data_IF_045751589796
#
_entry.id   IF_045751589796
#
_cell.length_a   1.000
_cell.length_b   1.000
_cell.length_c   1.000
_cell.angle_alpha   90.00
_cell.angle_beta   90.00
_cell.angle_gamma   90.00
#
_symmetry.space_group_name_H-M   'P 1'
#
loop_
_entity.id
_entity.type
_entity.pdbx_description
1 polymer ?
#
# COMPACT_ATOMS: atom_id res chain seq x y z
N UNK A 1 -10.73 -20.44 12.71
CA UNK A 1 -11.09 -19.74 13.36
C UNK A 1 -11.99 -19.28 11.93
N UNK A 2 -13.30 -19.28 11.83
CA UNK A 2 -14.55 -17.96 10.60
C UNK A 2 -13.44 -17.00 10.35
N UNK A 3 -13.51 -16.14 9.48
CA UNK A 3 -12.99 -14.98 9.50
C UNK A 3 -14.00 -13.91 9.09
N UNK A 4 -14.80 -13.76 10.62
CA UNK A 4 -15.86 -12.90 11.17
C UNK A 4 -15.35 -11.35 11.07
N UNK A 5 -16.77 -10.91 10.05
CA UNK A 5 -16.45 -9.21 10.28
C UNK A 5 -16.35 -8.89 11.55
N UNK A 6 -15.42 -8.08 12.12
CA UNK A 6 -15.15 -6.84 13.12
C UNK A 6 -15.86 -5.56 12.54
N UNK A 7 -16.96 -5.27 13.96
CA UNK A 7 -16.85 -3.32 13.23
C UNK A 7 -15.41 -2.83 13.88
N UNK A 8 -15.27 -1.63 13.12
CA UNK A 8 -14.36 -0.54 13.40
C UNK A 8 -14.27 0.80 13.52
N UNK A 9 -14.55 1.75 14.57
CA UNK A 9 -14.61 3.15 14.52
C UNK A 9 -13.85 3.71 13.54
N UNK A 10 -13.86 4.53 12.60
CA UNK A 10 -12.74 5.49 11.85
C UNK A 10 -12.51 6.81 12.95
N UNK A 11 -11.29 6.74 12.87
CA UNK A 11 -10.34 7.64 13.32
C UNK A 11 -10.02 9.07 12.58
N UNK A 12 -9.82 8.86 11.25
CA UNK A 12 -9.66 9.68 10.32
C UNK A 12 -9.98 8.82 9.01
N UNK A 13 -10.85 9.63 7.92
CA UNK A 13 -10.77 9.37 6.74
C UNK A 13 -10.50 10.74 5.81
N UNK A 14 -9.31 10.52 5.11
CA UNK A 14 -9.32 12.00 4.13
C UNK A 14 -8.64 11.37 3.09
N UNK A 15 -8.66 12.71 2.06
CA UNK A 15 -8.32 12.81 0.47
C UNK A 15 -6.97 13.10 1.21
N UNK A 16 -5.22 11.91 0.45
CA UNK A 16 -3.97 12.79 -0.02
C UNK A 16 -4.20 12.87 -0.65
N UNK A 17 -4.45 12.96 -2.33
CA UNK A 17 -4.55 13.06 -3.41
C UNK A 17 -6.24 12.85 -3.91
N UNK A 18 -5.83 13.07 -5.38
CA UNK A 18 -6.87 12.89 -6.22
C UNK A 18 -7.65 11.86 -6.19
N UNK A 19 -8.95 11.55 -5.97
CA UNK A 19 -9.15 10.19 -5.74
C UNK A 19 -8.44 8.96 -5.00
N UNK A 20 -7.16 9.93 -3.99
CA UNK A 20 -6.61 8.17 -3.49
C UNK A 20 -7.38 9.08 -1.64
N UNK A 21 -7.42 7.89 -1.02
CA UNK A 21 -8.17 8.29 0.29
C UNK A 21 -7.57 7.52 1.10
N UNK A 22 -6.89 7.89 2.48
CA UNK A 22 -6.32 7.75 3.63
C UNK A 22 -6.93 7.05 4.78
N UNK A 23 -7.21 6.02 5.47
CA UNK A 23 -8.68 5.50 6.49
C UNK A 23 -7.87 4.87 7.86
N UNK A 24 -8.03 5.47 8.41
CA UNK A 24 -7.55 4.88 9.89
C UNK A 24 -8.52 4.74 11.19
N UNK A 25 -8.60 2.99 11.67
CA UNK A 25 -9.77 2.09 12.33
C UNK A 25 -9.02 2.03 13.51
N UNK A 26 -9.89 2.93 14.73
CA UNK A 26 -9.48 2.54 16.23
C UNK A 26 -9.43 0.89 16.68
N UNK A 27 -8.23 0.74 17.34
CA UNK A 27 -8.62 -1.30 17.77
C UNK A 27 -7.59 -1.77 17.95
N UNK A 28 -7.37 -2.92 18.49
CA UNK A 28 -6.22 -4.02 17.78
C UNK A 28 -6.41 -4.64 16.85
N UNK A 29 -5.75 -4.34 16.04
CA UNK A 29 -6.00 -5.47 14.80
C UNK A 29 -4.24 -6.08 14.60
N UNK A 30 -4.51 -7.92 14.03
CA UNK A 30 -3.13 -8.63 13.60
C UNK A 30 -2.97 -8.54 12.25
N UNK A 31 -2.21 -8.12 11.38
CA UNK A 31 -1.30 -8.10 10.46
C UNK A 31 0.19 -8.26 10.49
N UNK A 32 0.43 -9.09 9.08
CA UNK A 32 1.60 -9.41 8.85
C UNK A 32 1.82 -8.27 7.42
N UNK A 33 2.84 -7.95 7.12
CA UNK A 33 3.21 -7.03 6.01
C UNK A 33 3.00 -7.54 4.67
N UNK A 34 2.48 -6.71 3.90
CA UNK A 34 2.10 -7.34 2.41
C UNK A 34 0.30 -7.71 2.81
N UNK A 35 -0.31 -7.91 3.45
CA UNK A 35 -1.44 -8.20 4.15
C UNK A 35 -2.64 -7.41 3.73
N UNK A 36 -4.26 -7.84 3.49
CA UNK A 36 -4.86 -6.95 3.47
C UNK A 36 -6.04 -7.20 4.34
N UNK A 37 -7.35 -6.22 4.22
CA UNK A 37 -8.47 -6.86 4.86
C UNK A 37 -9.91 -7.09 3.94
N UNK A 38 -10.50 -7.52 3.90
CA UNK A 38 -11.96 -7.12 3.40
C UNK A 38 -13.07 -5.80 3.95
N UNK A 39 -12.97 -4.78 3.29
CA UNK A 39 -13.15 -3.56 3.91
C UNK A 39 -14.83 -3.60 3.21
N UNK A 40 -15.68 -3.11 4.18
CA UNK A 40 -17.15 -2.28 3.64
C UNK A 40 -17.97 -1.65 4.54
N UNK A 41 -18.41 -0.69 4.07
CA UNK A 41 -19.11 0.26 4.44
C UNK A 41 -21.06 0.63 4.44
N UNK A 42 -21.22 -0.78 3.68
CA UNK A 42 -22.24 -0.70 3.46
C UNK A 42 -23.24 -2.26 3.85
N UNK A 43 -24.61 -2.34 3.57
CA UNK A 43 -25.33 -3.34 3.88
C UNK A 43 -25.40 -4.69 2.69
N UNK A 44 -25.93 -4.40 1.96
CA UNK A 44 -26.62 -5.27 0.64
C UNK A 44 -25.84 -4.66 -0.77
N UNK A 45 -25.48 -3.45 -0.87
CA UNK A 45 -24.92 -2.79 -2.37
C UNK A 45 -23.89 -2.08 -2.07
N UNK A 46 -22.77 -2.18 -2.59
CA UNK A 46 -22.51 -3.67 -3.79
C UNK A 46 -22.26 -4.70 -2.88
N UNK A 47 -22.39 -5.62 -3.09
CA UNK A 47 -22.46 -7.31 -2.95
C UNK A 47 -21.73 -7.55 -1.84
N UNK A 48 -20.30 -7.61 -2.83
CA UNK A 48 -18.54 -7.85 -2.11
C UNK A 48 -18.77 -6.57 -1.39
N UNK A 49 -17.37 -6.70 -0.24
CA UNK A 49 -16.12 -6.41 -0.03
C UNK A 49 -15.15 -5.71 -0.83
N UNK A 50 -14.37 -5.14 -0.14
CA UNK A 50 -13.29 -4.34 -1.11
C UNK A 50 -11.98 -4.87 -0.66
N UNK A 51 -11.10 -5.72 -1.17
CA UNK A 51 -10.03 -6.06 -0.74
C UNK A 51 -8.93 -4.34 -0.59
N UNK A 52 -8.01 -4.50 0.62
CA UNK A 52 -7.53 -3.39 1.18
C UNK A 52 -6.12 -3.64 1.95
N UNK A 53 -4.87 -3.40 0.83
CA UNK A 53 -4.23 -3.65 1.81
C UNK A 53 -3.65 -3.13 3.14
N UNK A 54 -3.01 -3.62 3.91
CA UNK A 54 -2.63 -2.74 5.28
C UNK A 54 -1.50 -1.66 4.93
N UNK A 55 -2.00 -0.60 5.39
CA UNK A 55 -0.97 0.73 4.81
C UNK A 55 0.03 0.58 5.60
N UNK A 56 0.08 0.87 7.35
CA UNK A 56 0.26 0.64 8.70
C UNK A 56 -0.61 0.09 9.28
N UNK A 57 0.15 -0.41 10.86
CA UNK A 57 -0.48 -0.80 11.60
C UNK A 57 0.62 -0.65 12.77
N UNK A 58 -0.17 -0.39 14.05
CA UNK A 58 0.01 -0.16 15.19
C UNK A 58 -0.56 -0.24 16.26
N UNK A 59 -0.39 -0.20 17.96
CA UNK A 59 -1.07 -1.01 18.98
C UNK A 59 -2.11 -0.81 19.24
N UNK A 60 -2.49 0.79 18.57
CA UNK A 60 -3.87 1.89 19.00
C UNK A 60 -4.90 1.55 17.13
N UNK A 61 -3.93 1.40 16.25
CA UNK A 61 -5.23 1.84 14.94
C UNK A 61 -4.40 0.81 13.89
N UNK A 62 -5.10 0.73 12.85
CA UNK A 62 -5.12 0.03 11.26
C UNK A 62 -5.51 1.38 10.45
N UNK A 63 -4.15 1.17 9.57
CA UNK A 63 -4.27 2.19 8.26
C UNK A 63 -4.44 1.14 6.90
N UNK A 64 -5.29 2.20 6.38
CA UNK A 64 -5.42 1.34 4.38
C UNK A 64 -5.11 2.87 4.21
N UNK A 65 -4.70 2.87 2.74
CA UNK A 65 -4.75 3.77 1.65
C UNK A 65 -5.45 2.80 0.09
N UNK A 66 -6.20 3.85 -0.11
CA UNK A 66 -6.90 2.98 -1.01
C UNK A 66 -7.58 4.29 -2.30
N UNK A 67 -7.57 3.86 -3.65
CA UNK A 67 -8.16 4.79 -4.80
C UNK A 67 -9.41 4.46 -5.00
N UNK A 68 -10.48 5.35 -4.98
CA UNK A 68 -12.22 5.85 -5.08
C UNK A 68 -11.97 4.94 -6.24
N UNK A 69 -12.92 3.71 -6.60
CA UNK A 69 -12.61 3.28 -8.21
C UNK A 69 -13.97 2.31 -7.24
N UNK A 70 -15.09 3.30 -8.15
CA UNK A 70 -16.05 2.46 -8.24
C UNK A 70 -16.99 2.91 -7.05
N UNK A 71 -18.43 1.89 -6.67
CA UNK A 71 -19.15 2.00 -5.42
C UNK A 71 -18.76 1.78 -4.63
N UNK A 72 -18.34 0.73 -3.71
CA UNK A 72 -17.79 0.36 -2.96
C UNK A 72 -16.36 1.43 -1.85
N UNK A 73 -15.87 1.58 -3.08
CA UNK A 73 -14.70 2.81 -2.74
C UNK A 73 -15.16 3.96 -2.08
N UNK A 74 -15.91 4.19 -3.46
CA UNK A 74 -16.95 5.77 -3.56
C UNK A 74 -17.51 6.22 -2.32
N UNK A 75 -18.17 4.65 -1.48
CA UNK A 75 -19.16 4.78 -0.63
C UNK A 75 -18.14 5.13 0.96
N UNK A 76 -17.00 4.00 1.02
CA UNK A 76 -16.01 4.66 1.75
C UNK A 76 -14.79 5.68 2.18
N UNK A 77 -15.22 6.27 0.64
CA UNK A 77 -14.64 8.28 0.35
C UNK A 77 -15.38 9.24 1.30
N UNK A 78 -16.52 8.51 1.48
CA UNK A 78 -17.76 9.95 2.05
C UNK A 78 -18.12 9.45 3.67
N UNK A 79 -17.24 8.31 4.29
CA UNK A 79 -17.23 8.52 5.44
C UNK A 79 -16.41 9.17 6.24
N UNK A 80 -16.60 9.46 7.98
CA UNK A 80 -16.03 10.53 8.27
C UNK A 80 -15.84 9.91 9.83
N UNK A 81 -15.03 10.73 10.34
CA UNK A 81 -14.51 10.59 11.80
C UNK A 81 -15.69 10.33 12.79
N UNK A 82 -15.60 9.38 13.32
CA UNK A 82 -17.04 8.36 14.26
C UNK A 82 -17.80 7.62 13.57
N UNK A 83 -17.23 7.36 12.34
CA UNK A 83 -18.15 6.00 11.86
C UNK A 83 -17.82 5.46 11.89
N UNK A 84 -18.41 4.16 11.63
CA UNK A 84 -18.35 2.56 11.89
C UNK A 84 -18.09 1.82 10.59
N UNK A 85 -17.32 1.26 10.05
CA UNK A 85 -17.48 0.23 9.34
C UNK A 85 -16.57 -0.97 9.51
N UNK A 86 -16.88 -2.17 8.37
CA UNK A 86 -16.56 -3.76 8.72
C UNK A 86 -15.63 -3.87 7.93
N UNK A 87 -14.99 -5.09 8.58
CA UNK A 87 -13.45 -5.14 8.49
C UNK A 87 -13.45 -6.71 8.91
N UNK A 88 -13.21 -7.49 7.56
CA UNK A 88 -12.94 -9.21 7.27
C UNK A 88 -11.09 -9.26 6.96
N UNK A 89 -10.08 -9.88 8.11
CA UNK A 89 -9.16 -10.20 7.93
C UNK A 89 -8.54 -10.45 8.74
N UNK A 90 -6.93 -10.79 9.13
CA UNK A 90 -5.89 -10.61 7.71
C UNK A 90 -6.40 -11.46 7.13
N UNK A 91 -6.00 -11.10 5.48
CA UNK A 91 -6.38 -12.11 4.49
C UNK A 91 -4.87 -12.10 3.81
N UNK A 92 -4.74 -12.95 3.04
CA UNK A 92 -3.67 -13.56 2.25
C UNK A 92 -2.28 -13.62 2.72
N UNK A 93 -1.24 -14.01 1.91
CA UNK A 93 0.09 -14.41 2.46
C UNK A 93 0.95 -12.73 2.75
N UNK A 94 1.30 -12.82 3.61
CA UNK A 94 2.18 -11.35 3.64
C UNK A 94 3.72 -11.69 3.06
N UNK A 95 4.70 -10.71 3.33
CA UNK A 95 6.05 -10.94 3.30
C UNK A 95 6.59 -11.09 4.43
N UNK A 96 7.92 -12.10 4.19
CA UNK A 96 8.50 -13.01 5.14
C UNK A 96 9.76 -11.96 5.56
N UNK A 97 9.62 -10.94 6.37
CA UNK A 97 10.25 -9.64 6.48
C UNK A 97 11.64 -9.66 7.01
N UNK A 98 11.40 -11.23 7.46
CA UNK A 98 12.95 -12.27 8.31
C UNK A 98 13.85 -12.28 7.75
N UNK A 99 13.39 -12.77 6.75
CA UNK A 99 14.21 -13.26 5.46
C UNK A 99 14.86 -12.18 4.41
N UNK A 100 14.52 -11.62 4.29
CA UNK A 100 14.55 -10.13 3.36
C UNK A 100 16.13 -9.40 4.11
N UNK A 101 17.21 -9.14 3.75
CA UNK A 101 18.21 -8.83 4.14
C UNK A 101 19.41 -8.30 2.81
N UNK A 102 19.95 -7.23 3.33
CA UNK A 102 21.03 -6.54 2.62
C UNK A 102 20.33 -5.19 1.77
N UNK A 103 20.33 -5.11 0.81
CA UNK A 103 20.30 -4.07 -0.06
C UNK A 103 19.19 -4.73 -0.94
N UNK A 104 17.76 -3.91 -0.88
CA UNK A 104 16.47 -3.99 -1.15
C UNK A 104 16.05 -3.23 -1.62
N UNK A 105 15.11 -3.59 -3.33
CA UNK A 105 14.50 -2.47 -3.95
C UNK A 105 13.28 -2.56 -3.54
N UNK A 106 12.41 -2.07 -3.77
CA UNK A 106 11.12 -1.65 -3.45
C UNK A 106 10.51 -0.93 -4.91
N UNK A 107 9.65 -1.63 -5.65
CA UNK A 107 9.42 -1.23 -7.03
C UNK A 107 8.22 -1.39 -7.23
N UNK A 108 7.41 -0.07 -7.25
CA UNK A 108 6.05 0.12 -6.48
C UNK A 108 5.57 1.15 -7.89
N UNK A 109 3.79 0.84 -8.23
CA UNK A 109 3.06 1.56 -8.98
C UNK A 109 2.12 1.95 -8.43
N UNK A 110 1.43 3.55 -8.51
CA UNK A 110 0.31 3.83 -8.05
C UNK A 110 0.25 3.25 -7.05
N UNK A 111 -1.58 2.77 -6.47
CA UNK A 111 -1.99 2.42 -5.52
C UNK A 111 -0.69 1.36 -4.87
N UNK A 112 -0.58 0.72 -5.46
CA UNK A 112 0.80 -0.26 -4.92
C UNK A 112 2.00 0.04 -4.42
N UNK A 113 2.13 1.33 -3.96
CA UNK A 113 3.11 2.02 -2.98
C UNK A 113 2.10 1.93 -1.72
N UNK A 114 0.91 1.50 -1.68
CA UNK A 114 0.29 1.44 0.07
C UNK A 114 1.19 0.23 0.72
N UNK A 115 0.80 -0.62 0.29
CA UNK A 115 0.86 -2.00 1.73
C UNK A 115 2.88 -1.60 1.83
N UNK A 116 3.39 -0.82 0.97
CA UNK A 116 4.94 -1.24 1.13
C UNK A 116 5.38 -0.22 2.17
N UNK A 117 4.73 0.45 3.01
CA UNK A 117 5.26 1.18 4.13
C UNK A 117 5.14 0.37 5.32
N UNK A 118 4.31 -0.03 5.60
CA UNK A 118 4.42 -1.27 6.85
C UNK A 118 5.66 -2.06 6.69
N UNK A 119 5.69 -3.03 5.04
CA UNK A 119 6.76 -3.77 4.93
C UNK A 119 7.92 -2.72 5.19
N UNK A 120 8.63 -2.03 4.61
CA UNK A 120 9.89 -1.27 4.73
C UNK A 120 9.87 -1.18 6.48
N UNK A 121 8.84 -0.98 6.89
CA UNK A 121 8.93 -0.60 8.77
C UNK A 121 9.20 -1.57 9.41
N UNK A 122 8.94 -3.10 8.63
CA UNK A 122 8.79 -4.26 9.37
C UNK A 122 10.38 -4.60 9.05
N UNK A 123 11.09 -4.31 8.21
CA UNK A 123 12.57 -5.26 7.71
C UNK A 123 13.49 -4.16 8.77
N UNK A 124 14.33 -5.16 9.16
CA UNK A 124 15.30 -5.00 9.82
C UNK A 124 16.99 -4.60 8.72
N UNK A 125 17.42 -4.35 9.16
CA UNK A 125 19.37 -4.12 9.34
C UNK A 125 19.21 -4.39 7.63
N UNK A 126 18.48 -3.26 6.67
CA UNK A 126 18.96 -3.79 5.21
C UNK A 126 19.02 -2.34 5.00
N UNK A 127 19.19 -1.69 3.92
CA UNK A 127 19.33 -0.86 2.88
C UNK A 127 18.26 -0.71 2.41
N UNK A 128 17.64 0.33 1.98
CA UNK A 128 16.04 0.05 1.17
C UNK A 128 15.74 1.22 0.33
N UNK A 129 16.06 0.63 -1.06
CA UNK A 129 15.68 2.10 -2.18
C UNK A 129 14.40 1.32 -2.30
N UNK A 130 13.68 2.88 -2.58
CA UNK A 130 12.22 3.11 -3.40
C UNK A 130 12.08 3.36 -4.34
N UNK A 131 11.81 2.51 -5.34
CA UNK A 131 11.45 3.09 -6.94
C UNK A 131 10.21 3.25 -7.47
N UNK A 132 8.99 4.71 -7.17
CA UNK A 132 7.99 4.78 -7.45
C UNK A 132 7.19 5.46 -8.40
N UNK A 133 6.37 4.79 -9.02
CA UNK A 133 6.13 5.21 -10.28
C UNK A 133 4.84 5.91 -9.95
N UNK A 134 3.84 6.74 -10.40
CA UNK A 134 3.06 7.30 -10.58
C UNK A 134 2.22 8.05 -11.73
N UNK A 135 1.22 8.42 -11.94
CA UNK A 135 0.62 9.08 -13.48
C UNK A 135 1.48 10.11 -13.30
N UNK A 136 0.84 11.65 -12.46
CA UNK A 136 0.83 12.66 -12.12
C UNK A 136 1.32 13.58 -11.27
N UNK A 137 1.29 12.71 -10.23
CA UNK A 137 1.78 13.19 -8.54
C UNK A 137 2.19 12.19 -7.66
N UNK A 138 2.97 12.15 -7.12
CA UNK A 138 3.42 11.39 -6.09
C UNK A 138 2.62 11.87 -4.75
N UNK A 139 2.69 10.70 -3.67
CA UNK A 139 1.80 10.46 -2.27
C UNK A 139 2.67 9.86 -1.73
N UNK A 140 2.43 9.66 -0.26
CA UNK A 140 2.83 9.25 0.69
C UNK A 140 4.44 8.78 0.33
N UNK A 141 4.97 9.11 -0.68
CA UNK A 141 6.47 9.23 -0.67
C UNK A 141 7.32 10.04 0.50
N UNK A 142 6.63 10.77 1.37
CA UNK A 142 7.29 11.33 2.24
C UNK A 142 7.61 10.55 3.47
N UNK A 143 6.19 10.30 3.67
CA UNK A 143 6.39 8.93 4.85
C UNK A 143 7.43 7.82 4.67
N UNK A 144 7.40 7.31 3.50
CA UNK A 144 8.35 6.39 2.83
C UNK A 144 9.90 6.75 3.12
N UNK A 145 10.06 8.12 3.14
CA UNK A 145 11.27 8.64 2.93
C UNK A 145 12.12 8.19 4.89
N UNK A 146 11.09 8.31 5.78
CA UNK A 146 11.41 7.80 7.02
C UNK A 146 12.28 6.71 6.98
N UNK A 147 11.80 5.51 6.38
CA UNK A 147 12.32 4.14 6.50
C UNK A 147 12.78 3.80 5.34
N UNK A 148 13.34 4.55 4.45
CA UNK A 148 14.28 3.86 3.14
C UNK A 148 15.49 4.93 3.06
N UNK A 149 16.39 4.24 2.77
CA UNK A 149 17.54 5.69 2.22
C UNK A 149 17.45 6.02 1.02
N UNK A 150 16.80 5.69 -0.10
CA UNK A 150 16.66 6.50 -1.03
C UNK A 150 15.40 6.09 -1.26
N UNK A 151 14.81 7.39 -2.00
CA UNK A 151 13.33 7.32 -2.32
C UNK A 151 13.21 8.04 -4.41
N UNK A 152 13.46 7.00 -5.38
CA UNK A 152 13.22 7.98 -6.84
C UNK A 152 11.73 7.61 -7.30
N UNK A 153 11.70 8.82 -7.83
CA UNK A 153 10.07 8.76 -8.06
C UNK A 153 10.11 9.27 -9.76
N UNK A 154 9.26 8.63 -10.33
CA UNK A 154 8.65 8.61 -11.88
C UNK A 154 7.84 9.00 -11.85
N UNK A 155 7.08 10.21 -12.74
CA UNK A 155 5.67 10.36 -13.37
C UNK A 155 5.57 10.57 -15.00
N UNK A 156 4.75 9.70 -15.53
CA UNK A 156 4.25 9.82 -16.55
C UNK A 156 4.00 11.04 -17.72
N UNK A 157 4.11 12.13 -16.79
CA UNK A 157 4.30 13.34 -17.57
C UNK A 157 5.47 13.78 -17.32
N UNK A 158 6.34 13.76 -16.43
CA UNK A 158 7.41 14.00 -15.89
C UNK A 158 7.14 15.18 -15.07
N UNK A 159 6.33 15.96 -14.11
CA UNK A 159 5.70 16.64 -13.45
C UNK A 159 6.75 16.06 -11.94
N UNK A 160 7.52 15.54 -11.92
CA UNK A 160 8.09 15.29 -10.51
C UNK A 160 8.50 13.85 -10.85
N UNK A 161 10.04 13.87 -10.43
CA UNK A 161 11.19 13.19 -10.56
C UNK A 161 11.60 12.59 -12.30
N UNK A 162 11.69 11.62 -12.00
CA UNK A 162 12.01 10.93 -13.65
C UNK A 162 10.76 11.04 -15.13
N UNK A 163 10.75 11.73 -16.08
CA UNK A 163 9.62 11.40 -16.88
C UNK A 163 9.76 9.93 -17.74
N UNK A 164 8.74 9.13 -17.08
CA UNK A 164 8.56 7.64 -17.55
C UNK A 164 8.24 6.91 -16.52
N UNK A 165 8.60 5.33 -16.66
CA UNK A 165 8.26 4.35 -16.25
C UNK A 165 9.49 4.13 -14.77
N UNK A 166 9.07 3.49 -13.63
CA UNK A 166 10.43 2.98 -12.76
C UNK A 166 11.03 1.89 -13.35
N UNK A 167 10.79 1.04 -14.44
CA UNK A 167 11.50 0.11 -14.69
C UNK A 167 12.52 0.46 -15.54
N UNK A 168 12.50 2.30 -16.01
CA UNK A 168 13.84 2.99 -17.03
C UNK A 168 15.33 2.88 -15.99
N UNK A 169 14.96 3.61 -14.52
CA UNK A 169 15.28 4.03 -13.54
C UNK A 169 15.79 2.18 -12.80
N UNK A 170 15.00 1.88 -13.23
CA UNK A 170 15.70 0.35 -12.08
C UNK A 170 16.60 -0.87 -12.52
N UNK A 171 17.76 -0.81 -11.61
CA UNK A 171 18.60 -2.14 -11.84
C UNK A 171 18.31 -3.10 -10.95
N UNK A 172 17.88 -4.29 -11.26
CA UNK A 172 17.87 -5.17 -10.42
C UNK A 172 19.57 -6.16 -9.63
N UNK A 173 20.32 -6.05 -10.92
CA UNK A 173 21.56 -6.66 -10.63
C UNK A 173 22.13 -5.46 -9.28
N UNK A 174 21.45 -4.73 -8.41
CA UNK A 174 22.43 -4.07 -7.90
C UNK A 174 21.93 -4.06 -5.87
N UNK A 175 20.41 -5.42 -6.62
CA UNK A 175 20.17 -5.59 -4.78
C UNK A 175 20.05 -6.81 -5.02
N UNK A 176 19.80 -7.61 -3.32
CA UNK A 176 19.21 -8.87 -3.10
C UNK A 176 18.37 -9.41 -3.24
N UNK A 177 17.65 -8.39 -2.98
CA UNK A 177 16.05 -8.82 -3.27
C UNK A 177 14.97 -7.64 -3.81
N UNK A 178 14.03 -7.78 -4.79
CA UNK A 178 13.03 -7.17 -5.04
C UNK A 178 11.29 -6.95 -4.68
N UNK A 179 11.28 -6.24 -4.08
CA UNK A 179 9.73 -6.07 -3.35
C UNK A 179 9.08 -5.54 -4.55
N UNK A 180 7.53 -5.56 -5.19
CA UNK A 180 7.08 -5.53 -6.43
C UNK A 180 5.71 -5.40 -5.89
N UNK A 181 5.09 -4.05 -6.16
CA UNK A 181 3.46 -4.24 -6.08
C UNK A 181 2.91 -3.28 -6.73
N UNK A 182 2.19 -3.44 -7.75
CA UNK A 182 1.50 -1.98 -8.41
C UNK A 182 0.70 -2.56 -9.96
N UNK A 183 0.75 -2.21 -11.15
CA UNK A 183 -0.39 -2.91 -12.21
C UNK A 183 0.44 -3.88 -12.86
N UNK A 184 -0.64 -4.70 -13.44
CA UNK A 184 -0.07 -6.22 -14.11
C UNK A 184 1.73 -5.57 -14.70
N UNK A 185 1.01 -4.89 -15.37
CA UNK A 185 2.21 -4.68 -17.00
C UNK A 185 3.49 -4.33 -16.17
N UNK A 186 3.26 -3.67 -15.07
CA UNK A 186 4.73 -3.17 -14.03
C UNK A 186 5.05 -4.39 -13.58
N UNK A 187 4.45 -4.93 -12.85
CA UNK A 187 5.11 -6.40 -12.62
C UNK A 187 5.73 -7.28 -13.28
N UNK A 188 4.99 -7.99 -14.25
CA UNK A 188 5.72 -8.41 -15.19
C UNK A 188 7.20 -8.19 -15.87
N UNK A 189 7.20 -6.40 -15.92
CA UNK A 189 8.36 -6.24 -16.30
C UNK A 189 9.04 -6.67 -15.91
N UNK A 190 9.33 -5.93 -14.23
CA UNK A 190 10.05 -6.23 -13.31
C UNK A 190 10.42 -7.63 -13.00
N UNK A 191 9.38 -8.66 -12.84
CA UNK A 191 9.50 -9.96 -12.35
C UNK A 191 10.55 -10.49 -13.60
N UNK A 192 11.06 -10.01 -14.87
CA UNK A 192 11.52 -10.64 -16.35
C UNK A 192 12.35 -9.56 -16.01
N UNK A 193 12.44 -8.67 -15.54
CA UNK A 193 13.78 -7.97 -15.29
C UNK A 193 15.10 -9.20 -14.17
N UNK A 194 14.57 -9.16 -13.21
CA UNK A 194 15.50 -10.33 -12.08
C UNK A 194 15.27 -11.72 -12.28
N UNK A 195 15.09 -12.34 -14.13
CA UNK A 195 15.43 -13.63 -14.42
C UNK A 195 16.51 -13.01 -15.01
#
# INVERSE_FOLDING_TARGET
MQQVYVEGKIVVNKQIEKNIYMISVEGKFEAKPGQFYMIRAWDKDPFLSRPISVYDLDDEKISFVYEVRGKGTGILSKKNCGDTIRLMGPCGNGFDVDKIKGKIAVVTGGIGIAPMLYTIKSIKDSKIDIFAGFREKSYITNEMKKYADNVYITTDNGSEGYKGNVAEIFNPIEYNAVLCCGPTVMMKKVSNMCL
#
